data_IF_198714168962
#
_entry.id   IF_198714168962
#
_cell.length_a   1.000
_cell.length_b   1.000
_cell.length_c   1.000
_cell.angle_alpha   90.00
_cell.angle_beta   90.00
_cell.angle_gamma   90.00
#
_symmetry.space_group_name_H-M   'P 1'
#
loop_
_entity.id
_entity.type
_entity.pdbx_description
1 polymer ?
#
# COMPACT_ATOMS: atom_id res chain seq x y z
N UNK A 1 20.44 20.95 56.37
CA UNK A 1 21.31 20.75 56.16
C UNK A 1 20.97 19.58 55.26
N UNK A 2 20.74 19.86 53.91
CA UNK A 2 20.80 19.61 52.57
C UNK A 2 19.63 17.90 52.38
N UNK A 3 18.39 18.26 51.23
CA UNK A 3 18.77 17.75 50.36
C UNK A 3 17.30 18.06 49.34
N UNK A 4 17.23 18.43 48.77
CA UNK A 4 16.24 19.12 47.64
C UNK A 4 15.96 20.00 46.66
N UNK A 5 17.42 20.35 45.86
CA UNK A 5 17.58 21.49 45.01
C UNK A 5 18.74 21.01 43.57
N UNK A 6 18.08 19.89 42.81
CA UNK A 6 18.45 19.46 42.05
C UNK A 6 17.84 19.27 41.00
N UNK A 7 16.72 19.83 40.32
CA UNK A 7 16.20 18.94 39.01
C UNK A 7 15.05 20.16 38.43
N UNK A 8 15.79 21.32 37.93
CA UNK A 8 15.13 22.49 37.38
C UNK A 8 15.68 22.89 36.21
N UNK A 9 16.48 22.45 35.69
CA UNK A 9 17.52 22.68 34.45
C UNK A 9 17.80 21.41 33.57
N UNK A 10 17.01 20.94 32.89
CA UNK A 10 17.46 20.65 31.78
C UNK A 10 18.77 21.00 30.96
N UNK A 11 19.54 20.73 30.42
CA UNK A 11 20.52 21.43 30.22
C UNK A 11 20.82 20.84 28.45
N UNK A 12 19.55 20.96 27.31
CA UNK A 12 19.83 20.62 26.22
C UNK A 12 21.11 21.07 26.09
N UNK A 13 21.96 20.84 24.84
CA UNK A 13 22.81 21.17 24.46
C UNK A 13 23.08 21.58 23.49
N UNK A 14 23.82 23.32 23.33
CA UNK A 14 23.44 24.25 22.42
C UNK A 14 23.56 23.63 20.88
N UNK A 15 23.97 22.87 20.68
CA UNK A 15 23.48 21.59 19.23
C UNK A 15 22.26 21.13 19.17
N UNK A 16 21.89 20.14 19.96
CA UNK A 16 20.63 19.99 20.55
C UNK A 16 19.30 20.68 20.28
N UNK A 17 19.36 22.42 20.91
CA UNK A 17 18.49 22.91 20.48
C UNK A 17 18.14 23.42 19.44
N UNK A 18 19.54 23.59 18.73
CA UNK A 18 20.04 24.17 17.32
C UNK A 18 19.04 23.13 16.78
N UNK A 19 19.15 22.13 16.07
CA UNK A 19 18.68 20.96 15.34
C UNK A 19 17.79 20.64 15.73
N UNK A 20 16.84 20.99 17.05
CA UNK A 20 15.94 21.02 17.58
C UNK A 20 14.58 21.95 16.60
N UNK A 21 15.46 23.54 16.23
CA UNK A 21 15.25 24.55 15.38
C UNK A 21 14.02 24.02 14.24
N UNK A 22 14.67 23.43 13.68
CA UNK A 22 14.26 22.95 12.04
C UNK A 22 13.41 21.43 12.24
N UNK A 23 12.99 20.96 13.37
CA UNK A 23 11.98 20.14 14.05
C UNK A 23 10.51 20.72 13.55
N UNK A 24 9.74 19.46 12.96
CA UNK A 24 8.38 19.30 12.20
C UNK A 24 7.43 18.65 13.11
N UNK A 25 6.51 20.07 13.06
CA UNK A 25 5.13 19.23 13.78
C UNK A 25 4.81 19.73 15.28
N UNK A 26 4.61 20.03 16.43
CA UNK A 26 4.25 20.37 17.47
C UNK A 26 4.43 19.06 18.31
N UNK A 27 3.48 18.02 18.32
CA UNK A 27 3.45 16.71 18.98
C UNK A 27 4.78 15.99 19.18
N UNK A 28 4.68 15.71 20.33
CA UNK A 28 5.97 14.54 20.44
C UNK A 28 6.96 15.30 21.20
N UNK A 29 7.50 16.42 21.64
CA UNK A 29 8.41 17.29 21.61
C UNK A 29 9.50 16.55 22.75
N UNK A 30 9.15 15.97 23.74
CA UNK A 30 10.37 15.42 24.27
C UNK A 30 10.57 14.07 23.91
N UNK A 31 10.16 13.12 22.92
CA UNK A 31 10.73 12.27 22.40
C UNK A 31 11.39 12.62 21.38
N UNK A 32 11.34 13.99 20.76
CA UNK A 32 11.94 14.66 19.28
C UNK A 32 13.76 15.00 20.36
N UNK A 33 13.50 15.58 21.53
CA UNK A 33 14.80 15.81 22.13
C UNK A 33 15.70 14.39 22.45
N UNK A 34 15.17 13.74 23.16
CA UNK A 34 15.92 12.71 23.11
C UNK A 34 16.31 11.73 21.90
N UNK A 35 15.35 11.86 20.75
CA UNK A 35 16.01 11.35 19.59
C UNK A 35 17.03 12.33 19.17
N UNK A 36 17.16 13.26 18.96
CA UNK A 36 18.16 14.44 18.63
C UNK A 36 19.36 14.37 19.44
N UNK A 37 19.50 14.50 20.42
CA UNK A 37 20.07 14.02 21.65
C UNK A 37 21.35 13.37 21.68
N UNK A 38 20.47 11.79 21.57
CA UNK A 38 21.32 10.56 20.79
C UNK A 38 21.93 10.49 19.46
N UNK A 39 21.30 11.66 18.86
CA UNK A 39 21.90 11.37 17.24
C UNK A 39 23.00 12.20 17.76
N UNK A 40 23.09 13.36 17.90
CA UNK A 40 24.39 14.38 18.23
C UNK A 40 25.48 13.66 19.41
N UNK A 41 25.18 12.77 20.11
CA UNK A 41 26.05 12.29 20.69
C UNK A 41 26.83 11.09 19.91
N UNK A 42 26.29 10.37 18.60
CA UNK A 42 26.80 9.84 17.87
C UNK A 42 27.55 10.57 16.67
N UNK A 43 26.86 11.56 16.05
CA UNK A 43 27.67 12.21 15.54
C UNK A 43 28.99 13.23 16.05
N UNK A 44 28.67 13.39 17.00
CA UNK A 44 30.30 14.18 17.64
C UNK A 44 31.42 13.41 17.63
N UNK A 45 31.38 11.67 17.30
CA UNK A 45 32.35 10.96 17.02
C UNK A 45 32.84 10.52 15.57
N UNK A 46 32.19 11.76 14.66
CA UNK A 46 32.32 11.67 13.38
C UNK A 46 32.59 13.31 13.12
N UNK A 47 33.77 13.58 12.63
CA UNK A 47 34.59 14.70 12.96
C UNK A 47 33.86 15.35 11.47
N UNK A 48 33.44 16.40 11.34
CA UNK A 48 32.26 17.22 10.17
C UNK A 48 30.85 16.86 9.93
N UNK A 49 30.40 15.62 10.94
CA UNK A 49 28.98 15.54 10.13
C UNK A 49 28.04 15.91 11.07
N UNK A 50 28.10 16.59 12.09
CA UNK A 50 27.32 17.59 12.71
C UNK A 50 27.46 19.12 11.72
N UNK A 51 27.71 19.10 11.35
CA UNK A 51 28.14 20.51 10.31
C UNK A 51 27.38 19.91 8.92
N UNK A 52 27.78 19.05 8.57
CA UNK A 52 26.77 18.48 7.28
C UNK A 52 25.85 18.27 7.06
N UNK A 53 25.43 17.87 8.77
CA UNK A 53 23.94 17.46 9.00
C UNK A 53 22.93 19.47 8.97
N UNK A 54 23.61 19.92 10.11
CA UNK A 54 23.44 21.18 10.03
C UNK A 54 23.20 22.40 8.85
N UNK A 55 24.38 22.15 7.25
CA UNK A 55 24.09 22.37 6.28
C UNK A 55 23.06 21.93 5.64
N UNK A 56 22.57 20.85 5.75
CA UNK A 56 21.52 19.80 4.93
C UNK A 56 20.34 20.33 5.59
N UNK A 57 19.99 20.32 6.79
CA UNK A 57 18.72 21.14 7.35
C UNK A 57 18.81 22.34 6.72
N UNK A 58 19.61 23.28 6.98
CA UNK A 58 19.53 25.06 6.60
C UNK A 58 19.02 25.01 5.19
N UNK A 59 19.71 24.23 4.22
CA UNK A 59 19.90 24.29 2.67
C UNK A 59 18.93 23.41 2.66
N UNK A 60 17.07 23.16 2.49
CA UNK A 60 16.65 22.40 1.88
C UNK A 60 16.66 21.87 0.21
N UNK A 61 17.11 21.00 -0.04
CA UNK A 61 17.04 20.52 -1.96
C UNK A 61 18.33 21.12 -2.34
N UNK A 62 18.96 21.28 -1.52
CA UNK A 62 20.60 21.63 -2.06
C UNK A 62 21.39 20.18 -2.35
N UNK A 63 22.19 19.73 -2.77
CA UNK A 63 23.04 18.96 -2.71
C UNK A 63 24.05 19.10 -1.62
N UNK A 64 23.64 17.82 -0.71
CA UNK A 64 24.52 17.50 0.72
C UNK A 64 25.23 16.22 0.49
N UNK A 65 26.30 16.01 1.36
CA UNK A 65 26.73 14.34 1.93
C UNK A 65 26.01 13.81 2.80
N UNK A 66 25.93 12.43 2.51
CA UNK A 66 25.92 11.65 3.33
C UNK A 66 25.86 11.81 5.37
N UNK A 67 24.98 11.72 5.93
CA UNK A 67 24.85 11.55 6.93
C UNK A 67 24.62 10.46 7.44
N UNK A 68 25.77 9.63 8.18
CA UNK A 68 25.36 8.38 8.73
C UNK A 68 25.90 8.19 10.39
N UNK A 69 25.39 7.23 10.86
CA UNK A 69 25.15 6.34 11.92
C UNK A 69 25.64 5.35 11.88
N UNK A 70 25.94 4.14 12.97
CA UNK A 70 26.47 2.72 12.69
C UNK A 70 25.19 2.26 12.80
N UNK A 71 24.50 1.18 12.36
CA UNK A 71 23.43 0.32 12.11
C UNK A 71 24.08 -1.03 13.45
N UNK A 72 22.94 -1.20 13.86
CA UNK A 72 22.71 -2.07 15.44
C UNK A 72 22.39 -3.33 14.58
N UNK A 73 22.70 -4.50 15.36
CA UNK A 73 22.53 -5.50 15.01
C UNK A 73 20.80 -5.96 14.51
N UNK A 74 20.51 -5.33 14.87
CA UNK A 74 18.53 -5.61 14.45
C UNK A 74 18.50 -4.05 13.46
N UNK A 75 19.06 -3.52 12.54
CA UNK A 75 18.79 -2.20 12.34
C UNK A 75 17.98 -1.16 13.25
N UNK A 76 17.70 -1.54 14.25
CA UNK A 76 16.62 -0.26 14.82
C UNK A 76 17.52 0.13 15.81
N UNK A 77 17.19 1.94 16.20
CA UNK A 77 17.81 2.59 16.88
C UNK A 77 16.27 2.67 17.98
N UNK A 78 16.92 2.66 19.51
CA UNK A 78 16.22 2.74 20.66
C UNK A 78 16.27 4.27 20.94
N UNK A 79 14.76 4.67 21.12
CA UNK A 79 14.80 6.70 22.11
C UNK A 79 13.72 6.40 22.79
N UNK A 80 14.24 6.24 23.83
CA UNK A 80 13.50 6.19 25.69
C UNK A 80 12.72 4.98 25.01
N UNK A 81 11.44 4.61 25.07
CA UNK A 81 10.70 3.36 25.37
C UNK A 81 10.54 2.84 23.93
N UNK A 82 10.86 3.66 22.99
CA UNK A 82 10.32 3.43 21.55
C UNK A 82 11.76 3.18 20.77
N UNK A 83 11.96 1.70 19.65
CA UNK A 83 12.19 1.36 18.67
C UNK A 83 12.09 1.44 17.60
N UNK A 84 12.71 1.94 16.67
CA UNK A 84 12.67 2.62 15.17
C UNK A 84 13.78 2.71 14.33
N UNK A 85 13.37 2.54 13.09
CA UNK A 85 14.52 2.41 12.21
C UNK A 85 15.32 4.09 12.18
N UNK A 86 16.37 4.26 11.99
CA UNK A 86 16.97 5.53 12.37
C UNK A 86 16.68 6.62 11.53
N UNK A 87 16.79 6.25 9.66
CA UNK A 87 16.24 7.38 8.93
C UNK A 87 14.90 7.56 8.86
N UNK A 88 13.75 6.62 9.02
CA UNK A 88 12.30 6.69 9.77
C UNK A 88 12.17 7.90 11.00
N UNK A 89 12.98 7.52 11.87
CA UNK A 89 13.01 8.99 13.17
C UNK A 89 13.33 10.06 12.39
N UNK A 90 14.34 10.07 11.98
CA UNK A 90 15.47 11.55 11.85
C UNK A 90 14.51 12.53 10.83
N UNK A 91 13.76 11.24 9.20
CA UNK A 91 12.86 11.86 8.55
C UNK A 91 11.86 12.24 8.81
N UNK A 92 11.17 11.83 10.03
CA UNK A 92 10.31 12.10 10.43
C UNK A 92 10.26 13.37 11.69
N UNK A 93 11.56 13.58 12.40
CA UNK A 93 11.86 14.53 12.93
C UNK A 93 11.40 16.14 12.19
N UNK A 94 12.39 16.05 10.98
CA UNK A 94 12.86 17.00 10.44
C UNK A 94 11.95 17.24 9.15
N UNK A 95 10.95 16.44 8.60
CA UNK A 95 10.46 16.42 7.03
C UNK A 95 8.85 16.02 7.38
N UNK A 96 8.80 15.11 7.93
CA UNK A 96 7.18 13.94 7.70
C UNK A 96 7.30 13.78 9.05
N UNK A 97 6.47 14.61 9.66
CA UNK A 97 6.01 14.58 11.29
C UNK A 97 4.78 13.26 11.50
N UNK A 98 4.14 13.00 10.48
CA UNK A 98 3.08 11.66 9.86
C UNK A 98 3.98 10.69 9.30
N UNK A 99 5.25 10.64 9.15
CA UNK A 99 5.79 9.25 8.53
C UNK A 99 5.79 7.71 9.61
N UNK A 100 4.78 7.04 9.28
CA UNK A 100 4.62 5.84 9.78
C UNK A 100 6.20 4.41 9.64
N UNK A 101 6.28 4.83 8.25
CA UNK A 101 6.96 3.30 8.06
C UNK A 101 7.94 3.70 7.09
N UNK A 102 9.46 2.68 6.96
CA UNK A 102 9.79 3.12 5.83
C UNK A 102 9.42 2.41 4.64
N UNK A 103 8.73 2.25 4.28
CA UNK A 103 8.24 1.78 3.17
C UNK A 103 7.73 3.27 2.07
N UNK A 104 7.36 3.90 3.21
CA UNK A 104 7.09 5.28 2.77
C UNK A 104 8.02 6.27 2.13
N UNK A 105 9.62 5.42 2.32
CA UNK A 105 10.59 6.29 1.78
C UNK A 105 11.13 5.56 0.51
N UNK A 106 11.89 6.47 -0.31
CA UNK A 106 13.04 5.77 -1.43
C UNK A 106 13.76 6.60 -0.90
N UNK A 107 15.26 5.76 -1.29
CA UNK A 107 16.60 6.56 -1.26
C UNK A 107 16.61 7.65 -2.68
N UNK A 108 17.21 8.74 -2.46
CA UNK A 108 17.63 9.25 -3.56
C UNK A 108 19.08 8.33 -4.22
N UNK A 109 19.33 8.66 -5.80
CA UNK A 109 20.38 7.93 -6.50
C UNK A 109 21.49 8.57 -5.76
N UNK A 110 21.71 9.58 -5.35
CA UNK A 110 22.86 10.73 -4.54
C UNK A 110 23.34 10.09 -3.40
N UNK A 111 22.42 9.14 -2.49
CA UNK A 111 22.37 8.90 -1.16
C UNK A 111 23.71 7.19 -1.10
N UNK A 112 24.83 7.58 -1.01
CA UNK A 112 26.19 6.40 -0.92
C UNK A 112 25.41 5.26 -0.25
N UNK A 113 24.93 5.78 1.62
CA UNK A 113 24.97 4.80 2.47
C UNK A 113 22.95 4.79 3.16
N UNK A 114 22.37 4.01 1.54
CA UNK A 114 20.80 3.88 1.85
C UNK A 114 20.80 2.69 3.07
N UNK A 115 19.19 3.41 3.11
CA UNK A 115 19.01 2.22 4.46
C UNK A 115 18.41 0.83 3.27
N UNK A 116 18.01 0.31 2.62
CA UNK A 116 18.04 -0.81 1.81
C UNK A 116 19.77 -1.20 1.61
N UNK A 117 20.80 -0.92 2.11
CA UNK A 117 22.35 -1.18 1.57
C UNK A 117 22.61 -2.12 3.04
N UNK A 118 23.20 -3.34 2.73
CA UNK A 118 24.29 -4.43 3.50
C UNK A 118 24.94 -3.54 4.44
N UNK A 119 25.68 -2.33 4.12
CA UNK A 119 26.17 -1.37 4.92
C UNK A 119 26.35 -1.36 6.51
N UNK A 120 28.22 -1.26 7.02
CA UNK A 120 27.84 -0.85 8.29
C UNK A 120 27.11 0.57 8.36
N UNK A 121 27.08 1.36 7.89
CA UNK A 121 26.64 2.60 7.92
C UNK A 121 25.10 3.07 7.51
N UNK A 122 23.97 4.09 8.37
CA UNK A 122 22.93 3.92 7.46
C UNK A 122 22.95 5.41 7.84
N UNK A 123 22.45 6.29 6.18
CA UNK A 123 22.68 8.00 6.20
C UNK A 123 21.12 8.06 7.01
N UNK A 124 21.09 8.76 7.76
CA UNK A 124 20.22 9.80 8.35
C UNK A 124 20.21 11.12 7.68
N UNK A 125 20.45 11.24 6.76
CA UNK A 125 20.05 12.96 6.28
C UNK A 125 18.72 12.77 5.26
N UNK A 126 17.88 13.65 6.04
CA UNK A 126 16.48 13.54 5.08
C UNK A 126 16.47 13.78 3.89
N UNK A 127 16.87 14.63 4.13
CA UNK A 127 17.41 15.22 1.55
C UNK A 127 17.67 14.42 1.19
N UNK A 128 17.96 13.26 1.53
CA UNK A 128 18.82 11.91 0.63
C UNK A 128 17.18 10.78 0.88
N UNK A 129 16.21 11.15 1.15
CA UNK A 129 14.85 10.44 0.83
C UNK A 129 13.79 11.13 0.32
N UNK A 130 13.29 10.57 -0.34
CA UNK A 130 11.73 10.83 -0.93
C UNK A 130 10.84 10.55 -0.35
N UNK A 131 9.88 10.66 -0.32
CA UNK A 131 8.57 10.16 0.13
C UNK A 131 7.69 9.68 -1.45
N UNK A 132 7.02 8.65 -0.98
CA UNK A 132 6.36 7.86 -1.66
C UNK A 132 4.87 8.40 -2.14
N UNK A 133 4.85 9.16 -2.62
CA UNK A 133 3.40 10.02 -3.01
C UNK A 133 2.15 9.06 -3.60
N UNK A 134 1.33 9.43 -3.40
CA UNK A 134 -0.12 8.58 -3.41
C UNK A 134 -0.67 9.41 -5.01
N UNK A 135 -0.43 8.78 -5.91
CA UNK A 135 -1.23 8.96 -7.09
C UNK A 135 -2.16 9.53 -7.39
N UNK A 136 -2.71 10.70 -7.94
CA UNK A 136 -4.35 10.92 -7.80
C UNK A 136 -4.87 10.35 -9.39
N UNK A 137 -5.88 9.76 -8.86
CA UNK A 137 -7.15 8.32 -9.28
C UNK A 137 -7.93 9.06 -10.36
N UNK A 138 -7.74 9.27 -11.46
CA UNK A 138 -9.05 9.73 -12.22
C UNK A 138 -10.32 9.38 -11.79
N UNK A 139 -11.75 10.09 -12.27
CA UNK A 139 -12.46 10.44 -11.55
C UNK A 139 -13.26 8.96 -12.77
N UNK A 140 -14.00 7.94 -12.29
CA UNK A 140 -15.00 7.34 -13.00
C UNK A 140 -16.12 8.17 -13.95
N UNK A 141 -16.27 7.71 -15.06
CA UNK A 141 -17.46 8.70 -15.52
C UNK A 141 -18.52 7.58 -15.68
N UNK A 142 -19.90 8.09 -14.55
CA UNK A 142 -20.87 7.03 -15.09
C UNK A 142 -22.07 7.47 -15.84
N UNK A 143 -22.45 6.80 -17.16
CA UNK A 143 -23.84 6.94 -17.80
C UNK A 143 -24.71 7.70 -17.08
N UNK A 144 -25.58 8.94 -17.46
CA UNK A 144 -26.90 8.91 -16.86
C UNK A 144 -27.62 8.39 -17.64
N UNK A 145 -27.71 7.78 -18.67
CA UNK A 145 -28.46 7.23 -19.53
C UNK A 145 -28.36 5.54 -19.97
N UNK A 146 -28.88 4.65 -18.88
CA UNK A 146 -28.83 3.36 -19.07
C UNK A 146 -29.54 2.57 -20.05
N UNK A 147 -29.13 3.39 -21.80
CA UNK A 147 -29.57 2.58 -22.93
C UNK A 147 -28.40 1.35 -23.06
N UNK A 148 -28.41 0.74 -22.46
CA UNK A 148 -27.71 -0.66 -22.85
C UNK A 148 -28.06 -1.38 -24.08
N UNK A 149 -26.46 -1.41 -24.69
CA UNK A 149 -26.56 -2.04 -26.04
C UNK A 149 -26.38 -3.59 -25.66
N UNK A 150 -27.21 -4.73 -25.94
CA UNK A 150 -27.51 -5.94 -25.09
C UNK A 150 -25.97 -6.81 -26.07
N UNK A 151 -26.32 -6.06 -27.42
CA UNK A 151 -25.05 -6.96 -28.33
C UNK A 151 -23.34 -6.74 -27.96
N UNK A 152 -22.92 -5.85 -27.07
CA UNK A 152 -21.84 -6.22 -26.48
C UNK A 152 -21.57 -6.52 -25.05
N UNK A 153 -22.43 -7.45 -24.45
CA UNK A 153 -22.28 -7.69 -23.42
C UNK A 153 -21.01 -8.48 -23.53
N UNK A 154 -19.51 -8.37 -23.10
CA UNK A 154 -18.68 -9.10 -22.78
C UNK A 154 -18.51 -9.74 -21.66
N UNK A 155 -19.73 -10.01 -20.71
CA UNK A 155 -19.70 -11.09 -19.96
C UNK A 155 -19.25 -12.16 -20.22
N UNK A 156 -19.39 -13.38 -21.74
CA UNK A 156 -18.61 -13.88 -22.12
C UNK A 156 -17.42 -13.41 -21.93
N UNK A 157 -16.36 -12.15 -22.36
CA UNK A 157 -14.92 -12.39 -22.07
C UNK A 157 -14.60 -12.34 -20.90
N UNK A 158 -15.28 -11.61 -19.70
CA UNK A 158 -15.07 -11.73 -18.20
C UNK A 158 -15.18 -13.48 -18.17
N UNK A 159 -15.97 -13.86 -18.30
CA UNK A 159 -16.18 -15.69 -18.19
C UNK A 159 -15.37 -16.42 -19.02
N UNK A 160 -14.55 -15.87 -20.50
CA UNK A 160 -13.80 -16.49 -20.98
C UNK A 160 -12.62 -16.20 -21.42
N UNK A 161 -12.10 -15.36 -20.56
CA UNK A 161 -10.92 -15.70 -19.46
C UNK A 161 -10.48 -16.95 -18.95
N UNK A 162 -11.98 -17.12 -18.48
CA UNK A 162 -11.86 -18.73 -18.16
C UNK A 162 -12.45 -19.76 -18.99
N UNK A 163 -12.32 -19.53 -20.25
CA UNK A 163 -12.63 -20.46 -21.54
C UNK A 163 -11.97 -21.19 -22.47
N UNK A 164 -10.91 -20.40 -22.78
CA UNK A 164 -9.97 -20.62 -23.99
C UNK A 164 -8.84 -21.46 -23.67
N UNK A 165 -8.73 -22.76 -23.67
CA UNK A 165 -7.78 -23.36 -22.96
C UNK A 165 -7.98 -23.67 -21.34
N UNK A 166 -8.01 -25.01 -20.68
CA UNK A 166 -7.88 -25.01 -19.90
C UNK A 166 -6.41 -24.89 -19.90
N UNK A 167 -5.67 -24.08 -19.23
CA UNK A 167 -4.47 -23.46 -18.87
C UNK A 167 -4.65 -24.47 -17.34
N UNK A 168 -4.11 -25.85 -17.59
CA UNK A 168 -3.26 -26.32 -16.25
C UNK A 168 -3.30 -25.24 -14.73
N UNK A 169 -3.96 -25.49 -13.94
CA UNK A 169 -3.67 -24.84 -12.78
C UNK A 169 -2.38 -24.18 -12.67
N UNK A 170 -1.75 -23.05 -12.70
CA UNK A 170 -0.06 -23.38 -12.47
C UNK A 170 0.48 -23.28 -11.05
N UNK A 171 1.50 -24.51 -10.88
CA UNK A 171 1.75 -24.43 -10.06
C UNK A 171 2.45 -23.43 -8.87
N UNK A 172 2.56 -23.63 -7.87
CA UNK A 172 2.85 -22.18 -7.00
C UNK A 172 3.99 -21.49 -7.86
N UNK A 173 3.16 -20.23 -7.72
CA UNK A 173 4.00 -18.92 -7.85
C UNK A 173 4.41 -18.61 -6.16
N UNK A 174 5.49 -19.53 -5.82
CA UNK A 174 6.70 -18.98 -5.29
C UNK A 174 7.39 -18.28 -6.14
N UNK A 175 7.63 -16.79 -5.18
CA UNK A 175 8.22 -15.61 -5.76
C UNK A 175 9.92 -15.78 -5.19
N UNK A 176 10.51 -16.20 -5.52
CA UNK A 176 11.90 -16.42 -4.89
C UNK A 176 12.84 -15.05 -6.17
N UNK A 177 12.48 -13.87 -5.45
CA UNK A 177 13.98 -13.24 -6.13
C UNK A 177 14.24 -11.79 -5.54
N UNK A 178 15.14 -11.67 -4.85
CA UNK A 178 15.08 -10.76 -4.31
C UNK A 178 15.61 -9.37 -5.60
N UNK A 179 14.83 -8.26 -5.51
CA UNK A 179 14.92 -7.37 -6.38
C UNK A 179 15.95 -6.80 -6.73
N UNK A 180 16.45 -7.56 -8.23
CA UNK A 180 17.75 -6.80 -8.62
C UNK A 180 16.86 -6.42 -9.73
N UNK A 181 16.45 -5.08 -10.29
CA UNK A 181 16.29 -4.88 -11.33
C UNK A 181 16.79 -4.75 -12.67
N UNK A 182 16.74 -5.61 -14.10
CA UNK A 182 17.14 -5.57 -15.06
C UNK A 182 17.54 -4.59 -15.71
N UNK A 183 18.87 -3.53 -16.15
CA UNK A 183 18.95 -2.75 -16.80
C UNK A 183 18.52 -2.76 -18.29
N UNK A 184 17.31 -1.73 -18.19
CA UNK A 184 16.48 -1.06 -19.71
C UNK A 184 17.38 -1.37 -21.19
N UNK A 185 16.32 -1.73 -21.90
CA UNK A 185 17.40 -1.55 -23.29
C UNK A 185 17.01 -0.22 -23.57
N UNK A 186 17.29 0.16 -24.40
CA UNK A 186 17.05 1.51 -25.09
C UNK A 186 16.51 0.95 -26.66
N UNK A 187 15.11 1.10 -26.86
CA UNK A 187 14.84 1.10 -28.41
C UNK A 187 15.29 2.50 -29.10
N UNK A 188 15.92 2.59 -30.40
CA UNK A 188 15.88 3.18 -31.46
C UNK A 188 14.85 4.30 -31.50
N UNK A 189 15.10 5.53 -31.96
CA UNK A 189 13.85 6.40 -32.36
C UNK A 189 13.71 5.67 -34.20
N UNK A 190 12.49 6.17 -34.39
CA UNK A 190 12.06 5.81 -35.95
C UNK A 190 12.06 7.02 -36.58
N UNK A 191 12.30 7.61 -37.82
CA UNK A 191 12.12 9.18 -38.65
C UNK A 191 10.42 8.96 -39.09
N UNK A 192 9.96 10.36 -39.11
CA UNK A 192 8.77 10.92 -39.32
C UNK A 192 9.04 10.91 -40.83
N UNK A 193 7.68 10.93 -41.95
CA UNK A 193 7.56 11.68 -43.08
C UNK A 193 7.56 12.85 -43.69
N UNK A 194 8.66 13.30 -44.62
CA UNK A 194 8.46 14.75 -44.75
C UNK A 194 7.04 15.39 -45.63
N UNK A 195 6.65 16.58 -45.09
CA UNK A 195 5.44 17.37 -45.54
C UNK A 195 5.74 17.45 -46.88
N UNK A 196 4.99 17.68 -48.48
CA UNK A 196 5.87 19.03 -49.02
C UNK A 196 4.98 20.28 -49.56
N UNK A 197 5.35 21.72 -49.47
CA UNK A 197 4.93 22.72 -49.41
C UNK A 197 3.73 23.38 -50.51
N UNK A 198 3.00 23.63 -49.99
CA UNK A 198 1.72 24.72 -50.24
C UNK A 198 2.53 25.36 -51.44
N UNK A 199 1.61 26.17 -53.01
CA UNK A 199 1.60 27.60 -53.21
C UNK A 199 0.63 27.97 -53.00
N UNK A 200 -0.09 29.33 -52.64
CA UNK A 200 -0.54 30.16 -52.45
C UNK A 200 -1.14 30.83 -54.07
N UNK A 201 -2.79 30.74 -54.22
CA UNK A 201 -3.08 32.32 -54.69
C UNK A 201 -4.84 32.06 -54.79
N UNK A 202 -5.24 33.05 -54.00
CA UNK A 202 -6.70 34.36 -54.53
C UNK A 202 -8.11 33.50 -55.04
N UNK A 203 -8.90 34.33 -54.30
CA UNK A 203 -10.01 34.73 -54.96
C UNK A 203 -11.90 33.92 -54.41
N UNK A 204 -12.03 34.43 -53.52
CA UNK A 204 -13.49 34.49 -52.98
C UNK A 204 -14.78 34.56 -53.85
N UNK A 205 -16.18 34.04 -53.63
CA UNK A 205 -17.19 34.72 -53.40
C UNK A 205 -17.81 33.23 -52.03
N UNK A 206 -18.73 33.43 -51.24
CA UNK A 206 -19.28 32.74 -50.18
C UNK A 206 -20.51 32.49 -50.86
N UNK A 207 -21.07 30.92 -49.54
CA UNK A 207 -22.40 30.49 -49.75
C UNK A 207 -22.71 29.85 -48.35
N UNK A 208 -23.72 29.65 -47.72
CA UNK A 208 -24.46 30.36 -46.36
C UNK A 208 -24.67 29.27 -45.19
N UNK A 209 -23.92 29.85 -44.49
CA UNK A 209 -24.72 29.26 -42.70
C UNK A 209 -25.08 28.14 -42.70
N UNK A 210 -24.25 27.17 -42.52
CA UNK A 210 -24.62 26.14 -41.37
C UNK A 210 -24.22 26.23 -39.88
N UNK A 211 -25.18 26.76 -38.83
CA UNK A 211 -25.14 26.90 -38.03
C UNK A 211 -25.02 25.63 -37.16
N UNK A 212 -23.44 25.60 -36.70
CA UNK A 212 -22.45 24.80 -35.75
C UNK A 212 -23.62 24.82 -34.63
N UNK A 213 -24.42 23.69 -34.54
CA UNK A 213 -25.21 23.76 -32.59
C UNK A 213 -24.18 23.25 -31.68
N UNK A 214 -23.96 23.74 -30.86
CA UNK A 214 -23.00 23.55 -29.62
C UNK A 214 -22.97 21.91 -29.38
N UNK A 215 -22.11 21.12 -29.54
CA UNK A 215 -22.13 19.54 -29.55
C UNK A 215 -22.56 19.60 -28.00
N UNK A 216 -23.48 18.94 -27.57
CA UNK A 216 -24.27 18.99 -26.05
C UNK A 216 -23.68 17.20 -25.76
N UNK A 217 -22.76 16.80 -25.75
CA UNK A 217 -21.88 15.29 -25.67
C UNK A 217 -21.28 15.17 -24.30
N UNK A 218 -21.17 16.47 -23.32
CA UNK A 218 -20.46 16.39 -22.39
C UNK A 218 -21.79 16.52 -21.39
N UNK A 219 -23.12 16.48 -21.40
CA UNK A 219 -23.78 16.68 -20.25
C UNK A 219 -24.50 15.20 -19.42
N UNK A 220 -23.86 13.91 -20.53
CA UNK A 220 -24.79 12.60 -20.10
C UNK A 220 -24.00 11.59 -19.27
N UNK A 221 -22.31 12.39 -18.31
CA UNK A 221 -21.83 11.42 -17.91
C UNK A 221 -21.62 12.04 -16.20
N UNK A 222 -21.43 11.50 -15.19
CA UNK A 222 -21.79 11.91 -13.67
C UNK A 222 -20.17 11.30 -13.30
N UNK A 223 -19.10 12.22 -13.01
CA UNK A 223 -17.47 12.33 -12.41
C UNK A 223 -18.13 11.43 -11.17
N UNK A 224 -17.31 10.23 -10.64
CA UNK A 224 -17.43 9.75 -9.34
C UNK A 224 -15.80 9.67 -8.87
N UNK A 225 -15.61 10.78 -8.18
CA UNK A 225 -14.20 10.72 -7.56
C UNK A 225 -14.22 9.92 -6.29
N UNK A 226 -12.14 9.61 -6.29
CA UNK A 226 -11.84 8.50 -5.11
C UNK A 226 -11.30 9.52 -3.90
N UNK A 227 -12.11 9.15 -2.94
CA UNK A 227 -11.78 9.92 -1.50
C UNK A 227 -11.32 8.75 -0.57
N UNK A 228 -9.95 9.21 0.10
CA UNK A 228 -9.22 8.44 1.20
C UNK A 228 -10.29 8.11 2.29
N UNK A 229 -10.47 6.85 2.87
CA UNK A 229 -11.29 6.80 3.98
C UNK A 229 -10.33 7.34 5.31
N UNK A 230 -11.12 6.92 6.30
CA UNK A 230 -10.51 7.40 7.70
C UNK A 230 -9.22 6.15 8.00
N UNK A 231 -10.46 4.83 7.70
CA UNK A 231 -9.84 3.79 7.85
C UNK A 231 -9.26 3.21 6.79
N UNK A 232 -7.92 2.21 6.01
CA UNK A 232 -7.70 2.14 4.56
C UNK A 232 -8.40 0.22 5.02
N UNK A 233 -8.32 -0.48 5.52
CA UNK A 233 -8.60 -1.39 5.64
C UNK A 233 -9.52 -1.62 7.34
N UNK A 234 -10.33 -3.01 7.42
CA UNK A 234 -10.71 -3.96 8.24
C UNK A 234 -10.57 -5.22 8.04
N UNK A 235 -10.24 -5.99 9.05
CA UNK A 235 -9.61 -7.08 8.92
C UNK A 235 -10.42 -8.14 10.08
N UNK A 236 -10.51 -8.75 9.61
CA UNK A 236 -11.59 -10.25 10.51
C UNK A 236 -11.11 -11.14 10.61
N UNK A 237 -10.49 -12.48 11.84
CA UNK A 237 -9.83 -13.39 12.02
C UNK A 237 -11.18 -14.29 11.98
N UNK A 238 -10.60 -15.70 11.48
CA UNK A 238 -11.06 -16.83 11.50
C UNK A 238 -10.69 -17.91 11.55
N UNK A 239 -11.14 -18.81 12.29
CA UNK A 239 -10.45 -20.44 12.61
C UNK A 239 -12.01 -21.35 11.81
N UNK A 240 -11.50 -22.40 10.76
CA UNK A 240 -11.96 -22.87 10.19
C UNK A 240 -13.23 -21.70 9.21
N UNK A 241 -14.33 -22.34 9.67
CA UNK A 241 -15.50 -21.60 9.28
C UNK A 241 -15.89 -20.32 10.94
N UNK A 242 -15.57 -20.25 11.40
CA UNK A 242 -15.73 -19.58 12.58
C UNK A 242 -15.34 -17.91 12.67
N UNK A 243 -15.91 -17.19 12.64
CA UNK A 243 -15.31 -15.60 12.89
C UNK A 243 -15.10 -15.89 14.49
N UNK A 244 -13.95 -15.58 14.97
CA UNK A 244 -13.08 -15.36 15.97
C UNK A 244 -12.19 -14.16 16.73
N UNK A 245 -13.18 -13.44 18.02
CA UNK A 245 -12.64 -11.93 18.10
C UNK A 245 -13.35 -10.95 17.51
N UNK A 246 -13.11 -9.86 17.47
CA UNK A 246 -13.67 -8.52 16.72
C UNK A 246 -12.71 -8.42 15.54
N UNK A 247 -13.68 -7.22 14.54
CA UNK A 247 -12.55 -7.00 13.51
C UNK A 247 -11.95 -5.82 14.06
N UNK A 248 -10.51 -6.06 13.54
CA UNK A 248 -9.48 -5.24 13.94
C UNK A 248 -9.60 -3.86 12.78
N UNK A 249 -9.80 -2.56 12.70
CA UNK A 249 -9.80 -1.13 12.01
C UNK A 249 -8.82 -0.68 11.66
N UNK A 250 -7.83 -0.20 10.67
CA UNK A 250 -6.62 -0.25 10.31
C UNK A 250 -6.77 1.40 10.53
N UNK A 251 -6.02 1.86 11.53
CA UNK A 251 -5.85 3.76 11.94
C UNK A 251 -4.24 3.49 11.13
N UNK A 252 -3.23 2.84 11.49
CA UNK A 252 -2.46 3.39 10.49
C UNK A 252 -2.06 2.64 9.07
N UNK A 253 -1.48 3.10 7.98
CA UNK A 253 -0.95 2.78 7.15
C UNK A 253 0.02 1.28 6.92
N UNK A 254 0.35 1.44 8.17
CA UNK A 254 1.54 0.21 8.58
C UNK A 254 0.66 -0.73 9.76
N UNK A 255 0.37 -1.89 9.32
CA UNK A 255 -0.70 -2.91 10.67
C UNK A 255 0.28 -3.86 10.92
N UNK A 256 0.87 -4.53 11.73
CA UNK A 256 1.19 -5.78 12.23
C UNK A 256 0.23 -6.85 12.89
N UNK A 257 0.31 -7.94 12.02
CA UNK A 257 -1.07 -8.96 12.36
C UNK A 257 -0.36 -10.41 13.02
N UNK A 258 -0.36 -10.41 13.98
CA UNK A 258 0.64 -11.65 14.71
C UNK A 258 -0.10 -12.73 15.72
N UNK A 259 0.63 -13.12 15.94
CA UNK A 259 0.27 -14.28 17.35
C UNK A 259 0.56 -14.55 18.54
N UNK A 260 1.20 -13.13 18.85
CA UNK A 260 1.19 -13.03 20.16
C UNK A 260 0.22 -12.27 20.81
N UNK A 261 0.72 -11.92 22.13
CA UNK A 261 -0.60 -11.90 22.96
C UNK A 261 -0.54 -9.90 23.79
N UNK A 262 -0.11 -9.42 23.35
CA UNK A 262 -0.18 -7.87 23.75
C UNK A 262 -1.42 -7.26 23.97
N UNK A 263 -1.70 -6.90 25.18
CA UNK A 263 -2.42 -6.59 25.39
C UNK A 263 -3.09 -4.99 25.59
N UNK A 264 -2.00 -4.59 24.86
CA UNK A 264 -2.18 -2.72 24.90
C UNK A 264 -3.17 -2.59 23.37
N UNK A 265 -3.63 -1.44 23.70
CA UNK A 265 -4.65 -1.09 22.26
C UNK A 265 -4.04 -0.67 21.50
N UNK A 266 -2.99 -1.20 21.00
CA UNK A 266 -2.23 -0.72 19.79
C UNK A 266 -3.01 -0.77 18.09
N UNK A 267 -3.32 0.40 17.85
CA UNK A 267 -4.07 0.30 16.83
C UNK A 267 -3.30 0.16 15.52
N UNK A 268 -2.08 -0.05 15.71
CA UNK A 268 -0.96 -0.24 14.73
C UNK A 268 -1.07 -2.34 14.50
N UNK A 269 -1.37 -2.76 15.90
CA UNK A 269 -1.19 -4.10 15.99
C UNK A 269 -2.16 -5.23 16.16
N UNK A 270 -2.51 -6.09 15.12
CA UNK A 270 -3.63 -6.89 15.65
C UNK A 270 -3.32 -8.10 16.34
N UNK A 271 -3.02 -8.48 17.73
CA UNK A 271 -2.68 -9.66 18.33
C UNK A 271 -3.76 -11.12 18.13
N UNK A 272 -3.66 -12.10 17.41
CA UNK A 272 -4.14 -13.09 16.97
C UNK A 272 -4.12 -13.95 18.79
N UNK A 273 -2.82 -14.10 19.15
CA UNK A 273 -2.58 -15.33 19.87
C UNK A 273 -3.50 -14.67 21.20
N UNK A 274 -4.12 -13.86 21.67
CA UNK A 274 -5.47 -13.34 23.23
C UNK A 274 -6.55 -14.09 22.66
N UNK A 275 -7.12 -14.15 20.72
CA UNK A 275 -8.35 -14.26 20.78
C UNK A 275 -8.60 -15.64 21.27
N UNK A 276 -10.20 -16.25 21.97
CA UNK A 276 -10.51 -16.95 22.86
C UNK A 276 -11.10 -17.62 21.56
N UNK A 277 -11.32 -19.07 21.86
CA UNK A 277 -12.11 -20.01 21.02
C UNK A 277 -12.63 -21.36 21.35
N UNK A 278 -13.95 -21.23 21.81
CA UNK A 278 -13.93 -22.49 22.39
C UNK A 278 -14.49 -23.90 21.63
N UNK A 279 -14.59 -23.80 20.45
CA UNK A 279 -14.82 -24.57 19.16
C UNK A 279 -12.97 -24.79 19.04
N UNK A 280 -11.98 -24.43 19.26
CA UNK A 280 -10.66 -24.64 18.83
C UNK A 280 -10.00 -26.60 18.97
N UNK A 281 -9.80 -26.70 18.03
CA UNK A 281 -8.76 -27.92 17.94
C UNK A 281 -7.33 -28.16 18.07
N UNK A 282 -6.67 -29.16 17.56
CA UNK A 282 -5.06 -29.10 18.52
C UNK A 282 -4.76 -28.61 17.57
N UNK A 283 -5.12 -29.08 16.08
CA UNK A 283 -4.70 -28.32 14.59
C UNK A 283 -4.78 -27.02 14.89
N UNK A 284 -5.54 -25.98 15.25
CA UNK A 284 -5.92 -24.78 15.33
C UNK A 284 -4.34 -24.39 16.11
N UNK A 285 -4.44 -25.14 17.06
CA UNK A 285 -4.02 -24.50 18.25
C UNK A 285 -2.39 -24.73 17.91
N UNK A 286 -1.68 -25.70 16.91
CA UNK A 286 -0.53 -26.09 16.44
C UNK A 286 -0.39 -24.80 15.75
N UNK A 287 -0.79 -24.67 14.64
CA UNK A 287 -1.28 -23.72 13.62
C UNK A 287 -0.88 -22.03 14.16
N UNK A 288 -1.86 -21.88 15.02
CA UNK A 288 -1.41 -20.35 16.13
C UNK A 288 -0.20 -20.16 16.58
N UNK A 289 0.64 -21.63 17.01
CA UNK A 289 1.63 -21.23 17.69
C UNK A 289 3.07 -20.77 16.45
N UNK A 290 2.44 -21.21 15.23
CA UNK A 290 4.13 -20.77 14.27
C UNK A 290 3.13 -19.41 13.28
N UNK A 291 2.12 -19.24 14.03
CA UNK A 291 1.63 -17.50 12.98
C UNK A 291 3.21 -16.81 13.66
N UNK A 292 3.88 -16.95 14.58
CA UNK A 292 4.36 -16.36 15.05
C UNK A 292 4.90 -14.42 15.10
N UNK A 293 5.80 -13.65 14.27
CA UNK A 293 5.45 -12.72 13.81
C UNK A 293 4.09 -12.40 12.94
N UNK A 294 4.23 -13.22 12.41
CA UNK A 294 2.80 -13.27 11.81
C UNK A 294 2.67 -12.56 10.08
N UNK A 295 1.94 -11.42 9.83
CA UNK A 295 2.24 -10.44 8.07
C UNK A 295 2.52 -8.81 8.65
N UNK A 296 3.27 -8.04 8.39
CA UNK A 296 3.03 -6.87 8.08
C UNK A 296 2.14 -6.40 7.02
N UNK A 297 1.05 -5.99 7.08
CA UNK A 297 0.32 -5.39 6.00
C UNK A 297 0.52 -3.65 5.81
N UNK A 298 0.83 -2.87 4.55
CA UNK A 298 1.26 -1.90 4.60
C UNK A 298 0.43 -1.15 3.64
N UNK A 299 0.16 0.13 3.79
CA UNK A 299 -0.22 0.66 2.70
C UNK A 299 0.07 2.22 2.19
N UNK A 300 0.95 2.43 0.98
CA UNK A 300 1.79 3.26 0.51
C UNK A 300 1.81 3.83 -1.26
N UNK A 301 1.65 4.55 -1.68
CA UNK A 301 1.45 5.44 -2.88
C UNK A 301 -0.09 4.45 -3.62
N UNK A 302 -0.81 4.02 -3.22
CA UNK A 302 -2.06 3.89 -3.35
C UNK A 302 -2.22 2.27 -3.93
N UNK A 303 -0.93 1.52 -2.87
CA UNK A 303 -0.53 0.03 -3.36
C UNK A 303 -1.07 -0.29 -1.75
N UNK A 304 -1.19 -1.90 -1.98
CA UNK A 304 -1.38 -2.40 -0.50
C UNK A 304 -0.18 -3.59 -0.86
N UNK A 305 0.35 -3.46 0.41
CA UNK A 305 1.74 -4.77 0.29
C UNK A 305 1.05 -6.17 1.83
N UNK A 306 1.74 -7.29 1.55
CA UNK A 306 2.12 -7.82 2.54
C UNK A 306 3.30 -8.68 2.51
N UNK A 307 3.91 -8.51 3.54
CA UNK A 307 5.19 -9.10 4.55
C UNK A 307 5.25 -9.68 4.83
N UNK A 308 5.65 -11.10 4.91
CA UNK A 308 5.90 -12.45 5.84
C UNK A 308 6.98 -12.21 6.87
N UNK A 309 6.56 -12.06 7.74
CA UNK A 309 7.56 -11.67 8.94
C UNK A 309 7.59 -13.20 9.42
N UNK A 310 6.51 -13.47 9.55
CA UNK A 310 6.98 -15.38 10.59
C UNK A 310 7.24 -16.22 9.75
N UNK A 311 8.29 -16.58 10.60
CA UNK A 311 9.09 -18.41 10.27
C UNK A 311 8.40 -19.25 8.98
N UNK A 312 6.72 -18.91 9.73
CA UNK A 312 6.31 -19.87 8.28
C UNK A 312 5.76 -18.85 7.50
N UNK A 313 5.43 -19.66 5.94
CA UNK A 313 4.75 -19.35 4.62
C UNK A 313 3.13 -18.79 5.27
N UNK A 314 2.85 -17.60 4.79
CA UNK A 314 1.10 -17.38 4.47
C UNK A 314 1.13 -17.65 3.23
N UNK A 315 -0.39 -17.04 2.62
CA UNK A 315 -1.10 -17.94 1.40
C UNK A 315 -2.06 -17.31 1.45
N UNK A 316 -2.05 -15.93 0.23
CA UNK A 316 -3.10 -14.94 -0.33
C UNK A 316 -3.95 -15.46 -1.51
N UNK A 317 -4.98 -15.22 -1.30
CA UNK A 317 -6.15 -15.06 -2.65
C UNK A 317 -5.89 -13.70 -2.64
N UNK A 318 -5.96 -12.81 -3.69
CA UNK A 318 -6.30 -11.34 -3.69
C UNK A 318 -6.89 -11.42 -5.60
N UNK A 319 -7.90 -11.15 -6.20
CA UNK A 319 -8.13 -11.09 -7.48
C UNK A 319 -7.56 -9.50 -8.53
N UNK A 320 -7.83 -8.83 -7.76
CA UNK A 320 -6.36 -7.37 -8.00
C UNK A 320 -5.07 -8.12 -8.67
N UNK A 321 -4.97 -8.75 -7.31
CA UNK A 321 -3.35 -9.72 -7.87
C UNK A 321 -3.13 -10.53 -9.06
N UNK A 322 -3.88 -11.84 -8.88
CA UNK A 322 -4.27 -12.12 -9.66
C UNK A 322 -4.50 -11.86 -10.50
N UNK A 323 -5.02 -11.20 -11.37
CA UNK A 323 -5.70 -10.25 -12.65
C UNK A 323 -4.37 -9.50 -13.03
N UNK A 324 -3.62 -8.69 -12.33
CA UNK A 324 -2.53 -8.01 -13.37
C UNK A 324 -1.44 -9.04 -13.11
N UNK A 325 -0.70 -10.12 -13.11
CA UNK A 325 -0.71 -11.22 -13.30
C UNK A 325 -1.10 -12.60 -14.10
N UNK A 326 -2.41 -12.27 -14.88
CA UNK A 326 -3.15 -13.05 -15.39
C UNK A 326 -2.99 -14.17 -14.84
N UNK A 327 -3.49 -14.45 -13.55
CA UNK A 327 -3.88 -16.28 -13.38
C UNK A 327 -5.38 -16.16 -12.88
N UNK A 328 -5.52 -16.96 -12.49
CA UNK A 328 -7.10 -17.26 -12.64
C UNK A 328 -7.18 -16.84 -11.10
N UNK A 329 -8.89 -16.14 -10.96
CA UNK A 329 -8.95 -15.00 -9.82
C UNK A 329 -8.71 -15.68 -8.75
N UNK A 330 -8.77 -17.27 -8.54
CA UNK A 330 -9.39 -17.64 -7.45
C UNK A 330 -7.60 -18.29 -7.02
N UNK A 331 -6.88 -18.03 -7.98
CA UNK A 331 -5.29 -18.27 -7.54
C UNK A 331 -4.96 -17.83 -6.16
N UNK A 332 -3.82 -19.27 -5.49
CA UNK A 332 -3.91 -18.37 -4.09
C UNK A 332 -1.89 -18.72 -4.45
N UNK A 333 -1.79 -17.39 -3.99
CA UNK A 333 -0.09 -16.98 -4.07
C UNK A 333 0.46 -17.36 -2.43
N UNK A 334 1.79 -18.16 -2.29
CA UNK A 334 2.62 -18.24 -1.44
C UNK A 334 3.49 -17.20 -1.26
N UNK A 335 3.48 -17.00 -0.38
CA UNK A 335 4.40 -15.38 0.38
C UNK A 335 5.44 -15.97 1.17
N UNK A 336 6.63 -16.58 1.15
CA UNK A 336 7.39 -17.26 2.29
C UNK A 336 8.01 -16.05 2.97
N UNK A 337 9.08 -16.72 4.04
CA UNK A 337 9.43 -15.71 5.48
C UNK A 337 10.23 -14.91 4.60
N UNK A 338 9.79 -13.22 5.21
CA UNK A 338 11.13 -13.16 4.42
C UNK A 338 10.51 -12.02 3.29
N UNK A 339 9.79 -12.63 2.49
CA UNK A 339 9.18 -11.85 1.55
C UNK A 339 8.10 -11.17 1.15
N UNK A 340 7.58 -10.62 0.13
CA UNK A 340 6.67 -9.11 0.27
C UNK A 340 6.46 -9.13 -0.81
N UNK A 341 5.05 -8.87 -0.93
CA UNK A 341 4.11 -9.25 -2.18
C UNK A 341 2.90 -8.17 -2.03
N UNK A 342 2.83 -7.49 -3.28
CA UNK A 342 2.00 -6.44 -3.61
C UNK A 342 0.49 -7.51 -4.09
N UNK A 343 -0.28 -6.97 -3.25
CA UNK A 343 -1.64 -8.01 -2.96
C UNK A 343 -2.50 -6.83 -4.11
N UNK A 344 -2.49 -5.21 -3.50
CA UNK A 344 -3.51 -4.67 -4.51
C UNK A 344 -2.73 -3.49 -4.85
N UNK A 345 -3.48 -3.03 -5.76
CA UNK A 345 -2.85 -1.84 -6.51
C UNK A 345 -4.48 -1.32 -6.72
N UNK A 346 -4.82 0.21 -6.55
CA UNK A 346 -5.48 0.95 -6.70
C UNK A 346 -5.85 1.75 -8.33
N UNK A 347 -4.70 1.94 -9.00
CA UNK A 347 -4.74 2.47 -10.21
C UNK A 347 -5.25 1.41 -10.88
N UNK A 348 -5.16 -0.50 -10.91
CA UNK A 348 -5.22 -1.12 -11.76
C UNK A 348 -7.27 -0.97 -11.45
N UNK A 349 -7.09 -1.19 -9.88
CA UNK A 349 -8.64 -0.89 -9.63
C UNK A 349 -9.24 0.09 -10.04
N UNK A 350 -8.92 1.04 -9.82
CA UNK A 350 -9.97 2.33 -10.92
C UNK A 350 -9.80 2.33 -12.27
N UNK A 351 -8.81 1.36 -12.90
CA UNK A 351 -8.81 1.47 -14.88
C UNK A 351 -9.74 -0.29 -14.89
N UNK A 352 -10.35 -0.97 -13.91
CA UNK A 352 -11.03 -1.68 -13.88
C UNK A 352 -12.51 -1.43 -13.98
N UNK A 353 -12.85 -0.42 -12.86
CA UNK A 353 -14.18 0.18 -12.18
C UNK A 353 -14.27 0.69 -13.60
N UNK A 354 -13.56 1.71 -14.11
CA UNK A 354 -13.99 2.46 -15.19
C UNK A 354 -14.67 1.87 -16.84
N UNK A 355 -13.76 0.81 -16.62
CA UNK A 355 -14.57 -0.21 -17.61
C UNK A 355 -15.61 -1.30 -17.12
N UNK A 356 -15.67 -1.18 -16.42
CA UNK A 356 -16.78 -1.76 -15.96
C UNK A 356 -18.12 -1.52 -15.81
N UNK A 357 -18.05 -0.28 -15.59
CA UNK A 357 -19.18 1.01 -15.62
C UNK A 357 -20.20 0.69 -17.04
N UNK A 358 -19.37 0.53 -18.43
CA UNK A 358 -19.71 0.56 -19.59
C UNK A 358 -20.60 -0.95 -19.99
N UNK A 359 -20.24 -2.02 -19.09
CA UNK A 359 -20.53 -3.55 -19.66
C UNK A 359 -21.96 -3.67 -18.16
N UNK A 360 -22.41 -2.63 -17.48
CA UNK A 360 -23.39 -3.21 -16.53
C UNK A 360 -23.20 -3.28 -15.61
N UNK A 361 -24.15 -3.29 -14.42
CA UNK A 361 -24.11 -3.68 -12.72
C UNK A 361 -23.78 -4.57 -12.32
N UNK A 362 -24.30 -5.26 -12.90
CA UNK A 362 -23.68 -6.71 -13.00
C UNK A 362 -22.00 -6.98 -12.67
N UNK A 363 -20.95 -6.80 -13.63
CA UNK A 363 -19.84 -6.60 -13.37
C UNK A 363 -19.43 -5.92 -12.12
N UNK A 364 -19.55 -4.58 -12.49
CA UNK A 364 -19.63 -3.59 -11.45
C UNK A 364 -19.37 -4.20 -9.99
N UNK A 365 -20.81 -4.59 -9.90
CA UNK A 365 -20.81 -5.65 -8.64
C UNK A 365 -19.97 -6.87 -7.87
N UNK A 366 -19.94 -7.53 -9.03
CA UNK A 366 -18.65 -8.38 -8.96
C UNK A 366 -17.19 -8.15 -8.56
N UNK A 367 -17.06 -6.98 -8.90
CA UNK A 367 -15.67 -5.67 -8.25
C UNK A 367 -15.99 -5.40 -6.61
N UNK A 368 -16.90 -6.28 -5.94
CA UNK A 368 -16.97 -6.04 -4.80
C UNK A 368 -16.05 -6.93 -4.51
N UNK A 369 -15.72 -8.22 -4.87
CA UNK A 369 -14.86 -9.34 -4.35
C UNK A 369 -13.61 -9.12 -4.37
N UNK A 370 -13.19 -7.97 -5.69
CA UNK A 370 -11.76 -7.61 -5.73
C UNK A 370 -11.30 -6.70 -4.39
N UNK A 371 -12.32 -6.13 -3.86
CA UNK A 371 -11.84 -5.31 -2.50
C UNK A 371 -11.76 -6.38 -1.47
N UNK A 372 -11.65 -7.82 -1.24
CA UNK A 372 -11.63 -8.57 -0.63
C UNK A 372 -10.66 -9.36 -0.55
N UNK A 373 -9.64 -9.49 0.14
CA UNK A 373 -8.29 -10.18 0.09
C UNK A 373 -8.67 -11.51 2.00
N UNK A 374 -7.98 -12.72 0.93
CA UNK A 374 -8.13 -13.87 1.89
C UNK A 374 -6.83 -14.19 2.28
N UNK A 375 -5.89 -14.33 3.68
CA UNK A 375 -4.76 -14.76 3.89
C UNK A 375 -5.31 -15.95 4.56
N UNK A 376 -4.36 -17.04 4.52
CA UNK A 376 -4.07 -18.23 5.77
C UNK A 376 -2.60 -18.08 6.02
N UNK A 377 -2.72 -18.64 7.75
CA UNK A 377 -1.35 -18.50 8.02
C UNK A 377 -1.21 -20.11 8.37
N UNK A 378 0.34 -20.59 7.55
CA UNK A 378 0.96 -21.60 7.95
C UNK A 378 0.54 -22.50 6.67
N UNK A 379 -0.63 -22.97 6.17
CA UNK A 379 -1.56 -24.03 5.78
C UNK A 379 -1.81 -23.28 4.32
N UNK A 380 -1.63 -23.76 3.31
CA UNK A 380 -1.98 -23.58 1.97
C UNK A 380 -3.16 -23.95 1.94
N UNK A 381 -4.27 -23.73 0.77
CA UNK A 381 -5.74 -23.73 0.08
C UNK A 381 -5.55 -23.73 -1.34
N UNK A 382 -6.41 -24.28 -2.17
CA UNK A 382 -6.85 -23.55 -3.49
C UNK A 382 -6.34 -25.05 -4.00
N UNK A 383 -6.14 -25.30 -5.50
CA UNK A 383 -5.94 -26.51 -6.28
C UNK A 383 -5.06 -27.22 -6.32
N UNK A 384 -3.92 -26.81 -5.69
CA UNK A 384 -2.50 -27.44 -5.33
C UNK A 384 -2.20 -28.08 -3.73
N UNK A 385 -3.54 -28.06 -3.38
CA UNK A 385 -3.60 -28.08 -1.58
C UNK A 385 -4.48 -29.25 -1.88
N UNK A 386 -3.75 -30.03 -0.37
CA UNK A 386 -5.20 -30.89 -0.09
C UNK A 386 -6.57 -30.32 0.29
N UNK A 387 -6.31 -28.86 0.92
CA UNK A 387 -7.50 -27.89 1.15
C UNK A 387 -8.20 -27.29 0.14
N UNK A 388 -9.26 -27.11 -0.44
CA UNK A 388 -9.70 -26.59 -1.60
C UNK A 388 -10.51 -25.14 -1.52
N UNK A 389 -11.02 -25.27 0.14
CA UNK A 389 -11.59 -23.68 0.74
C UNK A 389 -10.82 -22.95 1.91
N UNK A 390 -11.17 -21.51 1.77
CA UNK A 390 -9.97 -21.23 2.89
C UNK A 390 -10.54 -21.29 4.30
N UNK A 391 -11.80 -22.04 4.33
CA UNK A 391 -12.65 -22.22 5.33
C UNK A 391 -11.96 -23.64 6.12
N UNK A 392 -11.38 -24.48 5.28
CA UNK A 392 -10.81 -25.61 5.90
C UNK A 392 -9.58 -25.04 6.35
N UNK A 393 -8.68 -24.32 6.09
CA UNK A 393 -7.74 -23.66 6.77
C UNK A 393 -7.73 -23.23 8.51
N UNK A 394 -6.54 -23.77 9.11
CA UNK A 394 -6.53 -23.54 10.66
C UNK A 394 -6.74 -21.94 11.11
N UNK A 395 -6.54 -21.25 10.17
CA UNK A 395 -6.38 -19.91 10.81
C UNK A 395 -5.68 -19.11 9.44
N UNK A 396 -7.15 -18.29 9.41
CA UNK A 396 -7.18 -17.41 8.30
C UNK A 396 -7.47 -15.51 8.54
N UNK A 397 -7.46 -14.96 7.58
CA UNK A 397 -8.03 -13.52 8.20
C UNK A 397 -8.40 -13.32 6.53
N UNK A 398 -9.50 -12.33 7.01
CA UNK A 398 -10.20 -11.75 5.38
C UNK A 398 -10.16 -10.32 5.57
N UNK A 399 -9.68 -9.51 4.84
CA UNK A 399 -9.07 -7.66 4.82
C UNK A 399 -10.47 -7.25 3.77
N UNK A 400 -10.69 -6.45 4.14
CA UNK A 400 -11.79 -5.32 3.32
C UNK A 400 -11.12 -3.94 3.33
N UNK A 401 -11.01 -3.62 2.02
CA UNK A 401 -10.23 -2.24 1.28
C UNK A 401 -11.40 -1.30 1.06
N UNK A 402 -11.10 -0.27 2.40
CA UNK A 402 -12.58 0.49 2.45
C UNK A 402 -12.25 1.63 1.42
N UNK A 403 -10.96 2.20 0.78
CA UNK A 403 -11.17 2.94 -0.19
C UNK A 403 -11.88 2.51 -1.66
N UNK A 404 -11.33 1.58 -1.99
CA UNK A 404 -12.07 0.87 -3.34
C UNK A 404 -13.57 0.52 -2.85
N UNK A 405 -14.17 -0.09 -2.00
CA UNK A 405 -15.02 -0.56 -1.28
C UNK A 405 -16.24 0.45 -1.52
N UNK A 406 -15.71 2.01 -1.27
CA UNK A 406 -16.53 3.24 -1.01
C UNK A 406 -16.42 3.49 -1.95
N UNK A 407 -14.94 4.05 -3.45
CA UNK A 407 -15.57 4.04 -4.26
C UNK A 407 -16.38 3.56 -5.14
N UNK A 408 -16.49 1.86 -4.98
CA UNK A 408 -17.04 1.49 -6.03
C UNK A 408 -18.83 1.27 -5.55
N UNK A 409 -19.36 1.80 -4.43
CA UNK A 409 -20.39 2.03 -3.71
C UNK A 409 -20.79 3.16 -4.79
N UNK A 410 -20.71 4.21 -4.20
CA UNK A 410 -20.24 5.79 -5.23
C UNK A 410 -20.94 5.51 -6.45
N UNK A 411 -19.98 4.58 -7.24
CA UNK A 411 -20.60 4.27 -8.65
C UNK A 411 -21.97 3.45 -8.86
N UNK A 412 -21.72 2.35 -8.11
CA UNK A 412 -22.75 1.63 -8.06
C UNK A 412 -24.41 2.19 -7.63
N UNK A 413 -24.24 3.40 -6.63
CA UNK A 413 -25.43 3.95 -6.07
C UNK A 413 -25.67 4.72 -7.73
N UNK A 414 -25.15 5.14 -8.18
CA UNK A 414 -25.27 5.97 -9.52
C UNK A 414 -26.07 5.14 -10.62
N UNK A 415 -25.74 4.11 -11.22
CA UNK A 415 -25.97 2.83 -11.92
C UNK A 415 -27.37 2.79 -12.13
N UNK A 416 -28.18 2.57 -10.76
CA UNK A 416 -29.42 2.08 -10.49
C UNK A 416 -29.30 0.59 -10.51
N UNK A 417 -30.79 -0.14 -10.26
CA UNK A 417 -31.06 -1.16 -10.00
C UNK A 417 -30.59 -2.59 -11.11
N UNK A 418 -30.34 -3.74 -10.37
CA UNK A 418 -30.30 -4.84 -11.47
C UNK A 418 -31.48 -4.57 -12.47
N UNK A 419 -31.38 -5.17 -13.89
CA UNK A 419 -32.45 -5.47 -14.81
C UNK A 419 -33.63 -6.44 -14.34
N UNK A 420 -33.28 -7.72 -13.80
CA UNK A 420 -33.65 -8.94 -13.26
C UNK A 420 -34.27 -8.40 -11.81
N UNK A 421 -35.52 -8.22 -11.75
CA UNK A 421 -35.97 -8.30 -10.60
C UNK A 421 -36.19 -9.75 -9.81
N UNK A 422 -35.94 -9.67 -8.60
CA UNK A 422 -35.60 -10.64 -7.65
C UNK A 422 -37.27 -11.07 -7.02
N UNK A 423 -37.51 -12.37 -7.03
CA UNK A 423 -38.93 -12.67 -6.24
C UNK A 423 -38.94 -12.71 -5.13
N UNK A 424 -39.76 -12.26 -4.28
CA UNK A 424 -39.65 -12.09 -2.85
C UNK A 424 -40.13 -13.49 -2.13
N UNK A 425 -40.44 -14.41 -2.69
CA UNK A 425 -41.24 -16.01 -2.71
C UNK A 425 -40.33 -16.84 -3.07
N UNK A 426 -39.02 -17.01 -3.92
CA UNK A 426 -38.67 -17.93 -4.29
C UNK A 426 -37.26 -18.42 -3.09
#
# INVERSE_FOLDING_TARGET
INKTWVSLFSFTSPAVKRLLGWKQGDEEEKWAEKAVDSLVKKLKKKKGAMDELERALSCPGQPSKCVTIPRSLDGRLQVSHRKGLPHVIYCRVWRWPDLQSHHELKPLECCEFPFGSKQKEVCINPYHYRRVETPVLPPVLVPRHSEYNPQLSLLAKFRSASLHSEPLMPHNATYPDSFQQPPCPAFPPSPGPPFPPSPCTGGYPPSPEMMCHPVRFLSDFRPVCYEEPQHWCSVAYYELNNRVGETFQASSRSVLIDGFTDPSNNRNRFCLGLLSNVNRNSTIENTRRHIGKGVHLYYVGGEVYAECVSDSSIFVQSRNCNYQHGFHPATVCKIPSGCSLKIFNNQLFAQLLAQSVHHGFEVVYELTKMCTIRMSFVKGWGAEYHRQDVTSTPCWIEIHLHGPLQWLDKVLTQMGSPHNPISSVS
#
